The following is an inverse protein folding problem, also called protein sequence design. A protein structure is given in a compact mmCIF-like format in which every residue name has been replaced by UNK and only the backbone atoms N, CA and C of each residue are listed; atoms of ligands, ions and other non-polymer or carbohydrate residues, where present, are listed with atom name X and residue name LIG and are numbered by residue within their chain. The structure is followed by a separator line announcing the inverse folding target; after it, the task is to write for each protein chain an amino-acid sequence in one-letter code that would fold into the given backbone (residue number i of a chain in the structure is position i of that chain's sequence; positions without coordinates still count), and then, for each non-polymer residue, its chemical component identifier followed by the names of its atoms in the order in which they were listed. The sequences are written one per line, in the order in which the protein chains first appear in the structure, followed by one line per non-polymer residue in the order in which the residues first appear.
data_IF_520403150949
#
_entry.id   IF_520403150949
#
_cell.length_a   1.000
_cell.length_b   1.000
_cell.length_c   1.000
_cell.angle_alpha   90.00
_cell.angle_beta   90.00
_cell.angle_gamma   90.00
#
_symmetry.space_group_name_H-M   'P 1'
#
loop_
_entity.id
_entity.type
_entity.pdbx_description
1 polymer ?
#
# COMPACT_ATOMS: atom_id res chain seq x y z
N UNK A 1 28.15 44.31 -24.19
CA UNK A 1 29.15 43.16 -25.09
C UNK A 1 29.63 42.58 -23.98
N UNK A 2 28.71 41.61 -23.78
CA UNK A 2 29.23 40.40 -22.98
C UNK A 2 30.36 39.41 -23.81
N UNK A 3 31.71 39.64 -23.23
CA UNK A 3 32.44 38.56 -23.50
C UNK A 3 32.11 36.92 -23.28
N UNK A 4 31.08 35.97 -23.84
CA UNK A 4 31.19 34.74 -23.42
C UNK A 4 32.12 34.19 -23.63
N UNK A 5 32.77 33.86 -22.28
CA UNK A 5 34.11 33.21 -22.34
C UNK A 5 34.57 31.74 -23.11
N UNK A 6 35.39 30.96 -23.64
CA UNK A 6 34.87 29.90 -24.17
C UNK A 6 35.02 28.56 -23.48
N UNK A 7 35.32 28.72 -21.82
CA UNK A 7 34.80 27.76 -20.89
C UNK A 7 33.42 28.02 -20.35
N UNK A 8 32.51 28.89 -21.25
CA UNK A 8 31.00 29.35 -20.79
C UNK A 8 30.77 28.23 -22.02
N UNK A 9 31.14 27.75 -23.08
CA UNK A 9 31.18 26.87 -24.13
C UNK A 9 31.33 25.85 -23.99
N UNK A 10 32.36 25.46 -23.14
CA UNK A 10 32.64 24.04 -23.05
C UNK A 10 31.28 23.59 -21.83
N UNK A 11 31.25 24.43 -21.00
CA UNK A 11 30.21 24.23 -19.28
C UNK A 11 28.61 23.94 -19.82
N UNK A 12 28.56 24.70 -20.92
CA UNK A 12 27.23 24.25 -21.68
C UNK A 12 26.82 23.24 -22.76
N UNK A 13 28.20 22.79 -23.46
CA UNK A 13 28.06 22.14 -24.28
C UNK A 13 28.19 20.52 -23.56
N UNK A 14 29.23 20.52 -22.17
CA UNK A 14 28.91 19.38 -21.58
C UNK A 14 27.25 19.06 -20.70
N UNK A 15 26.66 20.12 -20.16
CA UNK A 15 25.87 20.30 -19.15
C UNK A 15 24.71 19.86 -20.61
N UNK A 16 25.17 20.60 -21.81
CA UNK A 16 23.61 20.00 -22.74
C UNK A 16 24.03 18.04 -23.35
N UNK A 17 25.18 17.61 -23.49
CA UNK A 17 25.31 15.68 -23.52
C UNK A 17 24.82 15.38 -21.93
N UNK A 18 24.99 15.97 -20.88
CA UNK A 18 24.74 15.50 -19.55
C UNK A 18 22.91 15.13 -19.79
N UNK A 19 22.29 16.58 -20.00
CA UNK A 19 20.79 16.62 -20.14
C UNK A 19 20.56 15.50 -20.99
N UNK A 20 21.14 15.65 -22.36
CA UNK A 20 20.58 14.78 -23.34
C UNK A 20 20.83 13.44 -23.00
N UNK A 21 22.19 12.73 -22.47
CA UNK A 21 22.15 11.41 -21.86
C UNK A 21 21.35 10.62 -21.36
N UNK A 22 21.06 12.06 -20.15
CA UNK A 22 20.17 11.35 -19.48
C UNK A 22 18.55 11.36 -19.45
N UNK A 23 18.23 11.91 -20.79
CA UNK A 23 16.79 12.12 -21.25
C UNK A 23 16.74 10.65 -21.94
N UNK A 24 18.09 10.62 -22.48
CA UNK A 24 17.41 9.12 -23.43
C UNK A 24 17.82 7.96 -22.42
N UNK A 25 18.44 7.81 -21.56
CA UNK A 25 18.34 6.93 -20.66
C UNK A 25 16.61 6.82 -20.12
N UNK A 26 16.80 7.92 -19.77
CA UNK A 26 14.91 7.88 -18.98
C UNK A 26 13.65 7.37 -20.12
N UNK A 27 13.96 7.92 -21.00
CA UNK A 27 12.82 7.75 -22.29
C UNK A 27 13.45 5.94 -22.55
N UNK A 28 14.43 5.61 -22.76
CA UNK A 28 15.35 4.00 -23.12
C UNK A 28 14.61 2.89 -21.74
N UNK A 29 14.74 3.57 -20.51
CA UNK A 29 14.59 2.12 -19.98
C UNK A 29 13.77 2.91 -18.71
N UNK A 30 12.64 3.98 -18.52
CA UNK A 30 11.66 3.95 -17.68
C UNK A 30 10.21 4.21 -18.94
N UNK A 31 10.52 5.17 -19.74
CA UNK A 31 9.36 5.81 -20.39
C UNK A 31 8.66 4.73 -21.31
N UNK A 32 9.45 4.52 -21.95
CA UNK A 32 9.36 2.96 -23.33
C UNK A 32 8.88 1.85 -22.76
N UNK A 33 9.40 1.16 -22.04
CA UNK A 33 9.21 -0.01 -21.16
C UNK A 33 7.53 0.29 -20.09
N UNK A 34 7.49 0.88 -20.14
CA UNK A 34 6.11 1.87 -19.44
C UNK A 34 5.26 1.36 -20.21
N UNK A 35 5.23 2.16 -21.26
CA UNK A 35 4.26 2.56 -22.43
C UNK A 35 3.82 1.61 -22.85
N UNK A 36 4.89 0.30 -23.33
CA UNK A 36 4.28 -1.19 -23.67
C UNK A 36 3.99 -2.15 -22.38
N UNK A 37 4.08 -2.15 -21.05
CA UNK A 37 3.90 -2.53 -20.08
C UNK A 37 4.91 -3.71 -19.91
N UNK A 38 6.23 -3.56 -20.64
CA UNK A 38 6.93 -4.79 -20.66
C UNK A 38 8.27 -4.35 -18.92
N UNK A 39 8.77 -5.44 -18.27
CA UNK A 39 9.38 -5.20 -17.39
C UNK A 39 11.30 -6.01 -17.30
N UNK A 40 11.97 -5.47 -17.22
CA UNK A 40 13.28 -5.93 -17.46
C UNK A 40 13.68 -6.89 -16.37
N UNK A 41 12.60 -7.80 -15.51
CA UNK A 41 12.64 -8.46 -14.84
C UNK A 41 13.76 -8.37 -13.65
N UNK A 42 14.47 -7.07 -13.31
CA UNK A 42 15.31 -7.00 -12.45
C UNK A 42 14.95 -7.13 -11.09
N UNK A 43 13.70 -6.51 -10.73
CA UNK A 43 13.05 -6.49 -9.48
C UNK A 43 12.82 -7.59 -9.08
N UNK A 44 12.48 -8.85 -10.03
CA UNK A 44 12.07 -10.67 -9.69
C UNK A 44 13.38 -11.10 -9.02
N UNK A 45 14.20 -10.62 -9.96
CA UNK A 45 16.00 -10.97 -9.59
C UNK A 45 15.86 -10.70 -8.18
N UNK A 46 16.23 -8.92 -7.74
CA UNK A 46 16.51 -8.74 -6.86
C UNK A 46 15.89 -9.62 -5.71
N UNK A 47 14.36 -9.28 -5.63
CA UNK A 47 13.76 -10.26 -4.45
C UNK A 47 13.87 -11.58 -4.31
N UNK A 48 14.27 -12.73 -5.82
CA UNK A 48 14.32 -14.04 -5.27
C UNK A 48 15.91 -13.93 -4.60
N UNK A 49 16.59 -13.29 -5.01
CA UNK A 49 17.91 -12.66 -4.18
C UNK A 49 18.13 -12.74 -3.09
N UNK A 50 17.08 -11.90 -3.08
CA UNK A 50 16.82 -11.32 -1.24
C UNK A 50 15.85 -12.29 -0.17
N UNK A 51 15.11 -12.99 -1.04
CA UNK A 51 14.25 -14.29 -0.27
C UNK A 51 15.54 -15.32 0.17
N UNK A 52 16.77 -15.59 -1.17
CA UNK A 52 17.68 -16.54 -0.26
C UNK A 52 18.34 -16.03 0.65
N UNK A 53 19.07 -14.85 0.50
CA UNK A 53 19.59 -14.47 1.58
C UNK A 53 18.88 -14.36 2.85
N UNK A 54 17.62 -13.96 3.33
CA UNK A 54 16.98 -14.05 4.39
C UNK A 54 16.64 -15.81 4.58
N UNK A 55 16.04 -16.68 3.72
CA UNK A 55 15.98 -17.90 4.30
C UNK A 55 17.95 -18.42 4.74
N UNK A 56 18.37 -18.28 4.07
CA UNK A 56 19.75 -18.67 4.50
C UNK A 56 20.09 -17.85 5.84
N UNK A 57 19.77 -16.79 6.24
CA UNK A 57 19.77 -16.09 7.60
C UNK A 57 19.34 -16.77 8.75
N UNK A 58 17.99 -16.79 8.23
CA UNK A 58 17.01 -17.15 9.09
C UNK A 58 17.37 -18.99 9.49
N UNK A 59 17.92 -19.94 8.67
CA UNK A 59 18.39 -20.90 9.34
C UNK A 59 19.45 -21.14 10.33
N UNK A 60 20.34 -19.95 9.76
CA UNK A 60 21.79 -19.61 11.01
C UNK A 60 21.08 -19.33 11.82
N UNK A 61 20.14 -18.18 12.00
CA UNK A 61 19.46 -18.03 13.41
C UNK A 61 19.37 -18.64 13.91
N UNK A 62 18.48 -20.03 13.85
CA UNK A 62 17.75 -20.97 14.08
C UNK A 62 18.57 -22.30 14.95
N UNK A 63 19.71 -22.20 14.19
CA UNK A 63 21.29 -22.96 14.39
C UNK A 63 21.64 -22.72 15.31
N UNK A 64 22.22 -21.34 15.42
CA UNK A 64 23.05 -20.32 16.38
C UNK A 64 21.81 -20.08 17.95
N UNK A 65 20.27 -20.49 17.87
CA UNK A 65 19.59 -20.98 18.97
C UNK A 65 19.33 -21.99 19.76
N UNK A 66 19.99 -23.42 18.77
CA UNK A 66 19.52 -24.27 19.51
C UNK A 66 20.82 -24.80 19.94
N UNK A 67 22.12 -24.43 19.38
CA UNK A 67 23.11 -24.23 19.97
C UNK A 67 22.84 -23.73 21.59
N UNK A 68 22.40 -22.54 21.85
CA UNK A 68 22.75 -21.94 22.58
C UNK A 68 21.52 -22.01 23.56
N UNK A 69 20.17 -22.81 23.51
CA UNK A 69 19.05 -23.56 24.11
C UNK A 69 18.22 -22.29 24.40
N UNK A 70 18.22 -20.91 23.71
CA UNK A 70 17.17 -19.86 23.39
C UNK A 70 16.48 -19.66 22.51
N UNK A 71 15.32 -19.63 23.58
CA UNK A 71 13.73 -19.24 22.07
C UNK A 71 13.71 -18.21 21.48
N UNK A 72 13.98 -18.58 19.87
CA UNK A 72 14.71 -17.37 18.94
C UNK A 72 13.37 -16.42 18.86
N UNK A 73 11.81 -17.13 18.94
CA UNK A 73 10.46 -16.76 18.94
C UNK A 73 9.44 -16.67 20.20
N UNK A 74 9.29 -15.86 20.90
CA UNK A 74 7.82 -15.83 21.31
C UNK A 74 7.13 -16.50 20.75
N UNK A 75 5.76 -16.97 21.32
CA UNK A 75 4.65 -18.03 20.62
C UNK A 75 3.75 -16.51 20.71
N UNK A 76 3.21 -16.32 19.47
CA UNK A 76 2.60 -15.33 18.87
C UNK A 76 1.32 -15.26 19.65
N UNK A 77 1.05 -13.87 20.59
CA UNK A 77 -0.85 -14.12 21.32
C UNK A 77 -1.51 -13.05 19.96
N UNK A 78 -2.47 -13.40 19.52
CA UNK A 78 -3.16 -12.62 18.31
C UNK A 78 -4.37 -11.61 19.12
N UNK A 79 -3.46 -10.61 20.22
CA UNK A 79 -4.28 -9.67 20.79
C UNK A 79 -3.24 -8.53 20.64
N UNK A 80 -4.10 -7.59 20.61
CA UNK A 80 -3.46 -6.19 21.18
C UNK A 80 -2.91 -5.88 22.25
N UNK A 81 -3.60 -7.14 23.20
CA UNK A 81 -3.26 -6.69 24.53
C UNK A 81 -1.92 -7.83 24.38
N UNK A 82 -0.86 -7.95 25.24
CA UNK A 82 0.08 -9.42 25.71
C UNK A 82 -0.90 -10.19 26.36
N UNK A 83 -1.51 -11.62 26.03
CA UNK A 83 -2.26 -12.56 27.07
C UNK A 83 -1.31 -13.96 27.37
N UNK A 84 -1.11 -13.99 28.62
CA UNK A 84 -0.95 -14.80 29.40
C UNK A 84 -1.99 -15.81 29.20
N UNK A 85 -1.54 -17.10 29.08
CA UNK A 85 -2.69 -18.06 29.31
C UNK A 85 -2.97 -18.73 30.54
N UNK A 86 -3.69 -18.06 31.08
CA UNK A 86 -4.00 -17.81 33.08
C UNK A 86 -5.33 -18.48 32.94
N UNK A 87 -5.60 -19.41 33.97
CA UNK A 87 -7.06 -19.84 33.97
C UNK A 87 -7.90 -18.49 34.71
N UNK A 88 -9.12 -18.49 34.91
CA UNK A 88 -10.13 -17.35 35.48
C UNK A 88 -9.87 -17.59 36.92
N UNK A 89 -9.53 -18.87 37.14
CA UNK A 89 -9.47 -18.83 38.88
C UNK A 89 -8.26 -18.53 39.35
N UNK A 90 -7.28 -18.65 38.56
CA UNK A 90 -5.74 -18.37 38.46
C UNK A 90 -5.51 -16.29 38.56
N UNK A 91 -6.20 -15.77 37.61
CA UNK A 91 -6.29 -14.33 37.60
C UNK A 91 -6.72 -13.29 38.45
N UNK A 92 -8.10 -14.29 39.14
CA UNK A 92 -8.77 -13.55 40.36
C UNK A 92 -8.21 -13.75 41.66
N UNK A 93 -7.57 -15.15 41.74
CA UNK A 93 -6.76 -15.51 43.05
C UNK A 93 -5.28 -14.39 42.84
N UNK A 94 -4.29 -13.99 42.09
CA UNK A 94 -3.69 -13.06 42.08
C UNK A 94 -4.36 -11.95 42.41
N UNK A 95 -5.59 -10.91 41.79
CA UNK A 95 -5.55 -9.82 42.16
C UNK A 95 -5.93 -10.00 43.63
N UNK A 96 -6.50 -11.19 44.32
CA UNK A 96 -6.96 -11.22 45.75
C UNK A 96 -5.64 -10.89 46.53
N UNK A 97 -4.38 -11.60 45.85
CA UNK A 97 -3.44 -12.01 46.59
C UNK A 97 -2.87 -10.11 46.87
N UNK A 98 -2.73 -9.54 45.81
CA UNK A 98 -2.00 -8.23 45.74
C UNK A 98 -3.20 -7.05 46.30
N UNK A 99 -4.10 -7.41 46.85
CA UNK A 99 -5.03 -6.61 47.69
C UNK A 99 -5.60 -7.28 49.16
N UNK A 100 -4.60 -8.22 49.61
CA UNK A 100 -4.83 -8.84 51.12
C UNK A 100 -4.12 -9.85 51.44
N UNK A 101 -3.35 -9.50 52.66
CA UNK A 101 -2.44 -10.28 53.14
C UNK A 101 -2.90 -11.40 54.11
N UNK A 102 -4.25 -12.31 53.62
CA UNK A 102 -4.90 -13.28 54.39
C UNK A 102 -4.63 -14.89 53.88
N UNK A 103 -3.97 -15.59 54.34
CA UNK A 103 -4.50 -17.02 53.61
C UNK A 103 -5.81 -17.24 53.92
N UNK A 104 -6.25 -17.47 52.51
CA UNK A 104 -6.92 -18.96 52.04
C UNK A 104 -7.95 -19.14 53.01
N UNK A 105 -9.33 -18.70 52.81
CA UNK A 105 -10.48 -19.80 53.44
C UNK A 105 -10.93 -20.52 51.95
N UNK A 106 -11.61 -22.09 52.17
CA UNK A 106 -11.54 -22.87 50.81
C UNK A 106 -13.08 -22.81 50.10
N UNK A 107 -13.64 -21.36 50.38
CA UNK A 107 -14.88 -21.48 50.09
C UNK A 107 -14.95 -20.45 48.48
N UNK A 108 -15.60 -21.04 46.87
CA UNK A 108 -15.06 -19.93 46.01
C UNK A 108 -16.72 -18.86 46.24
N UNK A 109 -16.49 -18.17 46.78
CA UNK A 109 -17.47 -17.15 47.38
C UNK A 109 -16.69 -15.62 46.48
N UNK A 110 -17.78 -15.12 46.32
CA UNK A 110 -17.79 -13.80 44.90
C UNK A 110 -17.29 -12.69 45.84
N UNK A 111 -16.16 -12.19 45.87
CA UNK A 111 -16.15 -10.98 46.62
C UNK A 111 -16.23 -9.44 45.37
N UNK A 112 -16.49 -8.42 45.62
CA UNK A 112 -16.08 -7.01 45.43
C UNK A 112 -15.48 -6.75 44.31
N UNK A 113 -14.01 -7.45 44.58
CA UNK A 113 -13.03 -6.63 44.08
C UNK A 113 -12.61 -7.88 42.80
N UNK A 114 -13.69 -8.97 42.66
CA UNK A 114 -13.48 -9.44 41.52
C UNK A 114 -14.31 -8.40 40.41
N UNK A 115 -15.09 -8.16 40.83
CA UNK A 115 -15.66 -6.97 39.34
C UNK A 115 -14.92 -6.58 38.94
N UNK A 116 -13.40 -6.16 39.28
CA UNK A 116 -12.23 -5.43 38.46
C UNK A 116 -12.16 -6.46 37.73
N UNK A 117 -11.90 -7.67 37.70
CA UNK A 117 -11.33 -8.51 37.07
C UNK A 117 -12.56 -9.10 35.17
N UNK A 118 -13.78 -8.89 35.77
CA UNK A 118 -14.79 -8.55 34.72
C UNK A 118 -14.61 -7.45 34.22
N UNK A 119 -14.48 -6.24 34.91
CA UNK A 119 -14.01 -4.94 34.23
C UNK A 119 -13.35 -4.44 33.30
N UNK A 120 -12.12 -5.05 34.08
CA UNK A 120 -10.94 -5.50 32.86
C UNK A 120 -10.90 -6.10 31.45
N UNK A 121 -11.42 -7.69 31.75
CA UNK A 121 -11.86 -8.39 31.03
C UNK A 121 -12.40 -8.03 29.97
N UNK A 122 -13.64 -7.24 30.35
CA UNK A 122 -14.18 -6.12 29.10
C UNK A 122 -13.72 -5.57 28.62
N UNK A 123 -13.34 -4.72 28.89
CA UNK A 123 -12.52 -3.50 28.59
C UNK A 123 -11.60 -4.28 27.27
N UNK A 124 -10.62 -5.56 27.87
CA UNK A 124 -9.29 -5.60 27.13
C UNK A 124 -10.25 -6.69 25.86
N UNK A 125 -11.56 -7.11 25.73
CA UNK A 125 -12.09 -8.02 25.07
C UNK A 125 -12.99 -6.23 24.15
N UNK A 126 -13.30 -5.66 25.02
CA UNK A 126 -13.56 -3.97 23.58
C UNK A 126 -12.32 -3.46 22.64
N UNK A 127 -11.01 -3.67 23.36
CA UNK A 127 -10.01 -3.39 22.86
C UNK A 127 -9.33 -4.22 22.21
N UNK A 128 -10.02 -5.56 22.03
CA UNK A 128 -9.38 -6.98 21.21
C UNK A 128 -9.98 -7.25 19.98
N UNK A 129 -11.22 -5.99 19.93
CA UNK A 129 -12.29 -6.49 19.49
C UNK A 129 -12.20 -6.67 18.22
N UNK A 130 -13.25 -7.69 17.08
CA UNK A 130 -12.41 -8.38 15.66
C UNK A 130 -12.38 -7.01 14.41
N UNK A 131 -12.90 -5.74 14.75
CA UNK A 131 -12.89 -4.36 13.89
C UNK A 131 -11.64 -3.75 14.01
N UNK A 132 -11.03 -3.53 14.88
CA UNK A 132 -9.70 -2.83 15.83
C UNK A 132 -8.98 -3.52 15.26
N UNK A 133 -8.84 -5.03 15.64
CA UNK A 133 -7.57 -5.93 14.70
C UNK A 133 -7.35 -5.77 13.25
N UNK A 134 -8.51 -5.59 12.67
CA UNK A 134 -8.27 -5.07 11.21
C UNK A 134 -7.81 -4.09 10.37
N UNK A 135 -7.49 -2.86 11.63
CA UNK A 135 -6.39 -1.66 11.05
C UNK A 135 -5.29 -1.96 12.20
N UNK A 136 -4.81 -2.76 12.73
CA UNK A 136 -3.74 -3.04 13.10
C UNK A 136 -2.82 -3.49 12.08
N UNK A 137 -1.54 -2.96 11.55
CA UNK A 137 -0.90 -3.77 10.92
C UNK A 137 -0.18 -5.14 10.87
N UNK A 138 -0.78 -5.92 9.67
CA UNK A 138 0.17 -7.56 9.88
C UNK A 138 1.16 -7.71 10.52
N UNK A 139 2.13 -8.63 11.20
CA UNK A 139 3.22 -8.37 11.51
C UNK A 139 3.30 -9.78 10.72
N UNK A 140 4.68 -9.85 9.96
CA UNK A 140 5.52 -10.77 9.15
C UNK A 140 5.53 -12.19 9.99
N UNK A 141 4.84 -13.62 9.22
CA UNK A 141 5.57 -15.07 9.53
C UNK A 141 6.77 -15.16 9.85
N UNK A 142 7.31 -15.18 9.25
CA UNK A 142 9.01 -14.55 8.89
C UNK A 142 9.64 -13.63 9.07
N UNK A 143 11.37 -14.16 9.75
CA UNK A 143 12.40 -12.70 10.12
C UNK A 143 12.37 -12.39 8.75
N UNK A 144 12.66 -11.17 8.34
CA UNK A 144 13.61 -10.81 7.79
C UNK A 144 14.84 -9.90 8.13
N UNK A 145 15.76 -9.43 8.03
CA UNK A 145 16.82 -8.93 8.24
C UNK A 145 16.40 -7.35 9.12
N UNK A 146 15.13 -6.87 8.85
CA UNK A 146 14.94 -5.81 9.45
C UNK A 146 13.29 -5.59 9.64
N UNK A 147 12.83 -6.58 10.14
CA UNK A 147 11.45 -7.15 11.20
C UNK A 147 11.90 -6.35 12.63
N UNK A 148 11.14 -5.39 12.81
CA UNK A 148 10.49 -4.16 13.33
C UNK A 148 10.66 -4.48 15.16
N UNK A 149 10.61 -5.57 15.03
CA UNK A 149 9.96 -5.90 16.34
C UNK A 149 10.89 -6.55 17.21
N UNK A 150 12.09 -6.96 16.73
CA UNK A 150 13.32 -7.48 17.55
C UNK A 150 13.84 -6.70 18.24
N UNK A 151 13.43 -6.27 19.76
CA UNK A 151 14.32 -5.17 20.37
C UNK A 151 15.48 -5.60 20.80
N UNK A 152 15.62 -7.11 20.69
CA UNK A 152 17.18 -8.00 21.21
C UNK A 152 18.31 -7.89 19.92
N UNK A 153 18.15 -7.26 18.64
CA UNK A 153 18.93 -7.38 17.94
C UNK A 153 20.16 -7.01 17.89
N UNK A 154 20.63 -6.55 18.84
CA UNK A 154 22.07 -6.19 19.32
C UNK A 154 23.03 -7.35 19.41
N UNK A 155 23.25 -7.80 18.22
CA UNK A 155 24.90 -8.44 18.26
C UNK A 155 23.99 -10.27 18.09
N UNK A 156 23.57 -10.31 17.27
CA UNK A 156 23.64 -12.09 16.92
C UNK A 156 25.00 -12.65 16.08
N UNK A 157 25.47 -11.93 15.07
CA UNK A 157 26.85 -12.19 14.97
C UNK A 157 27.38 -11.50 13.79
N UNK A 158 28.78 -10.95 14.07
CA UNK A 158 29.34 -10.00 12.78
C UNK A 158 28.83 -10.12 11.54
N UNK A 159 28.82 -11.43 10.95
CA UNK A 159 28.53 -11.48 8.97
C UNK A 159 27.10 -10.74 9.42
N UNK A 160 26.26 -11.30 10.15
CA UNK A 160 24.82 -11.10 9.98
C UNK A 160 24.85 -9.41 9.81
N UNK A 161 25.20 -8.86 10.57
CA UNK A 161 25.51 -7.41 11.20
C UNK A 161 26.42 -6.46 9.87
N UNK A 162 27.39 -6.93 9.48
CA UNK A 162 27.97 -6.90 8.22
C UNK A 162 27.01 -7.06 6.78
N UNK A 163 26.25 -7.79 6.62
CA UNK A 163 25.08 -8.02 5.63
C UNK A 163 23.91 -6.76 6.04
N UNK A 164 23.40 -6.85 7.12
CA UNK A 164 22.34 -5.98 7.74
C UNK A 164 23.14 -4.73 6.87
N UNK A 165 24.43 -4.05 7.28
CA UNK A 165 24.85 -2.83 7.27
C UNK A 165 25.07 -2.63 5.23
N UNK A 166 25.42 -3.84 4.94
CA UNK A 166 25.54 -3.68 3.03
C UNK A 166 24.35 -3.54 2.78
N UNK A 167 22.98 -3.90 3.37
CA UNK A 167 22.15 -4.08 2.95
C UNK A 167 21.09 -2.64 3.47
N UNK A 168 21.58 -1.73 4.23
CA UNK A 168 21.23 -0.40 4.64
C UNK A 168 21.65 0.10 3.29
N UNK A 169 23.18 0.22 3.31
CA UNK A 169 23.94 1.63 2.54
C UNK A 169 22.96 1.17 0.94
N UNK A 170 22.98 -0.37 0.89
CA UNK A 170 22.23 -0.49 -1.14
C UNK A 170 20.73 0.25 -1.03
N UNK A 171 19.69 0.02 0.09
CA UNK A 171 18.75 0.42 0.23
C UNK A 171 18.76 1.92 -0.04
N UNK A 172 19.20 2.61 1.55
CA UNK A 172 19.27 4.11 1.45
C UNK A 172 19.49 5.08 0.69
N UNK A 173 21.20 4.30 0.12
CA UNK A 173 22.21 5.09 -0.88
C UNK A 173 21.96 5.13 -2.21
N UNK A 174 21.22 4.17 -2.43
CA UNK A 174 21.20 3.86 -4.38
C UNK A 174 19.11 3.51 -4.39
N UNK A 175 18.86 2.38 -3.87
CA UNK A 175 17.45 1.88 -4.15
C UNK A 175 15.87 3.24 -4.07
N UNK A 176 16.10 3.75 -2.67
CA UNK A 176 15.62 4.91 -1.97
C UNK A 176 15.70 6.01 -3.32
N UNK A 177 17.04 6.66 -3.44
CA UNK A 177 17.05 7.91 -4.32
C UNK A 177 16.46 7.42 -5.55
N UNK A 178 16.27 6.07 -6.00
CA UNK A 178 16.04 5.70 -7.56
C UNK A 178 14.26 5.50 -7.41
N UNK A 179 13.85 5.58 -6.21
CA UNK A 179 12.75 4.92 -5.96
C UNK A 179 11.73 6.51 -6.13
N UNK A 180 12.26 7.46 -5.63
CA UNK A 180 12.07 8.98 -5.16
C UNK A 180 11.91 9.16 -6.54
N UNK A 181 13.28 9.72 -7.20
CA UNK A 181 13.69 9.88 -8.83
C UNK A 181 12.30 9.47 -9.95
N UNK A 182 12.08 7.88 -9.84
CA UNK A 182 10.74 7.48 -10.44
C UNK A 182 9.61 8.04 -10.03
N UNK A 183 9.31 8.60 -8.66
CA UNK A 183 8.17 8.51 -8.31
C UNK A 183 7.42 10.13 -8.76
N UNK A 184 8.45 11.01 -8.60
CA UNK A 184 8.36 12.76 -8.91
C UNK A 184 8.53 12.49 -10.42
N UNK A 185 8.97 11.07 -11.65
CA UNK A 185 9.25 11.54 -12.50
C UNK A 185 7.72 10.90 -13.27
N UNK A 186 6.85 9.76 -12.66
CA UNK A 186 5.43 9.58 -12.70
C UNK A 186 4.68 10.30 -12.25
N UNK A 187 4.55 10.97 -11.41
CA UNK A 187 3.74 12.08 -10.96
C UNK A 187 3.63 13.46 -11.56
N UNK A 188 5.16 13.52 -12.18
CA UNK A 188 5.54 15.30 -13.04
C UNK A 188 4.78 14.92 -14.79
N UNK A 189 4.90 13.29 -15.07
CA UNK A 189 4.65 13.04 -15.92
C UNK A 189 3.01 12.93 -16.14
N UNK A 190 2.88 12.61 -15.57
CA UNK A 190 1.40 12.38 -15.11
C UNK A 190 0.35 13.85 -15.20
N UNK A 191 1.24 15.05 -14.30
CA UNK A 191 0.26 16.09 -14.37
C UNK A 191 0.56 16.92 -15.42
N UNK A 192 1.72 16.71 -16.04
CA UNK A 192 2.08 17.25 -17.76
C UNK A 192 1.39 16.97 -18.46
N UNK A 193 1.43 15.41 -18.80
CA UNK A 193 0.69 14.81 -20.01
C UNK A 193 -0.69 14.99 -19.68
N UNK A 194 -1.40 15.02 -18.85
CA UNK A 194 -2.84 14.94 -18.75
C UNK A 194 -3.19 16.76 -18.77
N UNK A 195 -2.41 17.16 -18.43
CA UNK A 195 -2.54 18.66 -19.02
C UNK A 195 -2.52 18.91 -19.93
N UNK A 196 -1.44 18.89 -20.73
CA UNK A 196 -1.44 18.26 -22.20
C UNK A 196 -2.15 18.07 -23.22
N UNK A 197 -2.60 16.62 -22.63
CA UNK A 197 -4.15 15.54 -22.97
C UNK A 197 -5.49 16.65 -22.96
N UNK A 198 -5.45 17.50 -21.56
CA UNK A 198 -6.86 18.24 -21.79
C UNK A 198 -6.70 19.29 -22.65
N UNK A 199 -5.52 19.99 -23.67
CA UNK A 199 -5.91 21.16 -24.22
C UNK A 199 -6.61 20.39 -25.89
N UNK A 200 -6.57 19.11 -25.90
CA UNK A 200 -6.81 18.26 -27.07
C UNK A 200 -8.51 18.27 -27.23
N UNK A 201 -9.09 18.63 -28.62
CA UNK A 201 -10.84 18.07 -28.44
C UNK A 201 -10.67 17.23 -28.34
N UNK A 202 -12.52 16.84 -27.86
CA UNK A 202 -12.97 15.42 -27.46
C UNK A 202 -12.94 14.60 -28.61
N UNK A 203 -12.66 13.67 -28.77
CA UNK A 203 -12.39 12.61 -29.65
C UNK A 203 -11.85 11.66 -29.24
N UNK A 204 -11.14 10.27 -30.11
CA UNK A 204 -10.81 9.37 -30.34
C UNK A 204 -9.02 9.51 -30.32
N UNK A 205 -8.73 10.41 -30.59
CA UNK A 205 -7.04 10.69 -30.50
C UNK A 205 -7.12 11.11 -28.84
N UNK A 206 -7.65 12.24 -28.37
CA UNK A 206 -7.47 12.60 -27.08
C UNK A 206 -7.99 11.42 -26.13
N UNK A 207 -8.97 10.09 -26.44
CA UNK A 207 -9.17 9.17 -25.86
C UNK A 207 -7.91 7.82 -25.71
N UNK A 208 -7.53 8.11 -26.99
CA UNK A 208 -5.96 7.21 -26.95
C UNK A 208 -4.90 7.32 -26.68
N UNK A 209 -4.31 8.69 -26.89
CA UNK A 209 -3.23 9.40 -25.78
C UNK A 209 -3.43 9.47 -24.11
N UNK A 210 -4.93 9.83 -23.75
CA UNK A 210 -5.47 9.95 -22.35
C UNK A 210 -4.96 8.32 -21.68
N UNK A 211 -5.19 7.53 -22.27
CA UNK A 211 -5.38 6.13 -21.71
C UNK A 211 -3.69 5.88 -21.93
N UNK A 212 -2.98 5.84 -22.96
CA UNK A 212 -1.57 5.98 -22.82
C UNK A 212 -0.49 6.92 -21.95
N UNK A 213 -0.95 7.92 -21.72
CA UNK A 213 -0.69 8.68 -20.68
C UNK A 213 -0.31 8.28 -19.49
N UNK A 214 -1.97 8.00 -18.77
CA UNK A 214 -2.04 7.50 -17.71
C UNK A 214 -1.50 6.29 -17.68
N UNK A 215 -1.67 5.10 -18.49
CA UNK A 215 -1.09 4.01 -17.77
C UNK A 215 0.67 3.88 -18.00
N UNK A 216 1.10 4.51 -18.85
CA UNK A 216 2.60 4.89 -18.74
C UNK A 216 2.90 5.59 -17.02
N UNK A 217 2.12 6.42 -16.74
CA UNK A 217 2.56 6.85 -15.57
C UNK A 217 2.24 6.36 -14.47
N UNK A 218 1.12 5.44 -14.24
CA UNK A 218 0.69 4.39 -13.05
C UNK A 218 1.94 3.16 -13.34
N UNK A 219 2.13 2.48 -14.35
CA UNK A 219 3.20 1.80 -14.49
C UNK A 219 4.72 2.39 -13.67
N UNK A 220 5.10 3.63 -14.32
CA UNK A 220 6.06 3.84 -13.68
C UNK A 220 5.77 4.57 -12.09
N UNK A 221 4.82 4.34 -11.64
CA UNK A 221 4.67 5.22 -9.93
C UNK A 221 4.68 3.80 -9.49
N UNK A 222 3.79 2.44 -10.00
CA UNK A 222 4.28 1.11 -9.75
C UNK A 222 5.58 0.36 -9.85
N UNK A 223 5.98 1.24 -10.72
CA UNK A 223 7.71 0.57 -10.31
C UNK A 223 8.55 1.24 -9.44
N UNK A 224 8.00 2.96 -9.03
CA UNK A 224 8.70 3.73 -7.73
C UNK A 224 8.54 2.92 -6.37
N UNK A 225 7.48 1.97 -6.58
CA UNK A 225 6.91 1.08 -5.15
C UNK A 225 7.53 -0.09 -4.79
N UNK A 226 8.40 -0.69 -6.28
CA UNK A 226 9.04 -1.97 -5.86
C UNK A 226 7.70 -3.06 -6.01
N UNK A 227 6.77 -3.02 -6.35
CA UNK A 227 5.57 -3.57 -6.21
C UNK A 227 5.75 -4.77 -7.18
N UNK A 228 5.79 -6.09 -7.02
CA UNK A 228 5.38 -7.36 -8.01
C UNK A 228 3.98 -7.38 -8.01
N UNK A 229 3.25 -7.54 -9.24
CA UNK A 229 2.44 -7.60 -9.44
C UNK A 229 1.95 -8.83 -10.40
N UNK A 230 0.98 -10.05 -10.24
CA UNK A 230 0.63 -10.75 -11.09
C UNK A 230 -0.95 -10.60 -10.89
N UNK A 231 -1.52 -10.99 -12.30
CA UNK A 231 -3.04 -10.24 -12.63
C UNK A 231 -3.49 -11.84 -13.08
N UNK A 232 -4.60 -12.40 -12.81
CA UNK A 232 -5.43 -13.29 -12.75
C UNK A 232 -6.60 -12.78 -14.00
N UNK A 233 -7.28 -14.01 -14.80
CA UNK A 233 -7.92 -13.56 -14.63
C UNK A 233 -8.20 -12.16 -15.78
N UNK A 234 -7.33 -11.92 -16.75
CA UNK A 234 -7.55 -10.26 -17.41
C UNK A 234 -8.48 -10.40 -18.61
N UNK A 235 -9.08 -11.78 -19.07
CA UNK A 235 -10.34 -11.64 -20.17
C UNK A 235 -11.84 -11.38 -19.65
N UNK A 236 -11.90 -11.05 -17.89
CA UNK A 236 -12.94 -10.48 -17.38
C UNK A 236 -12.50 -8.98 -16.87
N UNK A 237 -11.59 -8.56 -17.42
CA UNK A 237 -11.14 -6.88 -17.12
C UNK A 237 -12.84 -6.29 -17.27
N UNK A 238 -13.01 -5.12 -16.22
CA UNK A 238 -13.79 -4.14 -16.05
C UNK A 238 -13.92 -3.34 -17.89
N UNK A 239 -15.01 -3.30 -18.04
CA UNK A 239 -15.64 -2.53 -19.77
C UNK A 239 -16.59 -1.52 -19.34
N UNK A 240 -16.27 -0.35 -20.17
CA UNK A 240 -16.81 0.75 -20.54
C UNK A 240 -18.41 0.19 -19.94
N UNK A 241 -18.95 1.86 -18.94
CA UNK A 241 -20.00 1.62 -18.42
C UNK A 241 -20.71 0.05 -17.67
N UNK A 242 -19.52 -0.45 -17.10
CA UNK A 242 -19.59 -0.89 -15.65
C UNK A 242 -18.50 -0.19 -14.73
N UNK A 243 -18.62 -1.03 -13.68
CA UNK A 243 -18.38 -0.81 -12.18
C UNK A 243 -17.01 -1.82 -11.23
N UNK A 244 -16.08 -1.42 -11.59
CA UNK A 244 -14.99 -2.44 -11.13
C UNK A 244 -14.86 -2.01 -9.39
N UNK A 245 -15.29 -3.20 -8.87
CA UNK A 245 -15.48 -2.97 -7.41
C UNK A 245 -14.13 -3.60 -6.69
N UNK A 246 -13.08 -3.44 -5.61
CA UNK A 246 -12.23 -3.79 -5.08
C UNK A 246 -12.39 -3.76 -3.40
N UNK A 247 -11.39 -5.09 -2.89
CA UNK A 247 -11.10 -4.48 -1.97
C UNK A 247 -10.40 -3.72 -1.78
N UNK A 248 -10.08 -2.45 0.08
CA UNK A 248 -9.32 -1.88 -0.51
C UNK A 248 -7.92 -2.20 1.03
N UNK A 249 -6.95 -2.12 0.89
CA UNK A 249 -6.03 -2.11 2.01
C UNK A 249 -5.11 -0.71 1.58
N UNK A 250 -4.96 -0.20 0.71
CA UNK A 250 -4.25 0.98 1.15
C UNK A 250 -4.16 1.86 -0.16
N UNK A 251 -3.96 3.10 0.15
CA UNK A 251 -3.90 4.31 -1.01
C UNK A 251 -3.51 3.62 -2.04
N UNK A 252 -2.48 3.07 -2.10
CA UNK A 252 -1.80 2.43 -3.59
C UNK A 252 -2.61 1.72 -4.47
N UNK A 253 -3.28 0.82 -3.68
CA UNK A 253 -4.76 0.06 -4.57
C UNK A 253 -4.82 0.69 -5.58
N UNK A 254 -5.18 2.06 -5.92
CA UNK A 254 -5.76 2.93 -6.73
C UNK A 254 -4.49 2.77 -7.79
N UNK A 255 -3.76 2.71 -7.61
CA UNK A 255 -2.21 2.92 -8.68
C UNK A 255 -1.90 1.40 -8.77
N UNK A 256 -1.83 0.76 -8.18
CA UNK A 256 -2.14 -0.66 -8.25
C UNK A 256 -3.45 -1.23 -9.81
N UNK A 257 -4.19 -1.24 -9.30
CA UNK A 257 -5.43 -1.41 -10.31
C UNK A 257 -5.10 -0.68 -11.88
N UNK A 258 -4.66 0.92 -11.48
CA UNK A 258 -4.74 1.58 -12.74
C UNK A 258 -3.41 1.34 -13.37
N UNK A 259 -2.74 0.85 -13.34
CA UNK A 259 -1.84 0.10 -13.88
C UNK A 259 -1.91 -0.51 -15.42
N UNK A 260 -2.74 -1.65 -14.92
CA UNK A 260 -3.67 -2.71 -15.74
C UNK A 260 -4.60 -2.16 -16.45
N UNK A 261 -5.46 -1.56 -15.65
CA UNK A 261 -6.82 -1.20 -16.58
C UNK A 261 -6.71 0.42 -16.36
N UNK A 262 -7.52 0.79 -17.14
CA UNK A 262 -8.14 2.10 -17.38
C UNK A 262 -9.46 3.04 -17.29
N UNK A 263 -9.40 3.17 -15.55
CA UNK A 263 -10.55 4.01 -14.82
C UNK A 263 -10.72 4.99 -14.91
N UNK A 264 -12.35 5.38 -14.62
CA UNK A 264 -12.58 6.59 -13.36
C UNK A 264 -12.58 6.45 -12.52
N UNK A 265 -12.45 7.34 -11.28
CA UNK A 265 -12.11 7.25 -10.26
C UNK A 265 -12.98 7.61 -9.13
N UNK A 266 -13.26 7.82 -8.61
CA UNK A 266 -14.48 8.09 -7.21
C UNK A 266 -13.50 8.00 -6.04
N UNK A 267 -13.63 9.54 -5.83
CA UNK A 267 -13.28 9.76 -4.27
C UNK A 267 -13.32 11.78 -3.85
N UNK A 268 -12.87 11.96 -2.36
CA UNK A 268 -13.37 13.17 -1.95
C UNK A 268 -12.37 14.07 -2.97
N UNK A 269 -12.82 15.71 -2.94
CA UNK A 269 -11.65 16.07 -3.45
C UNK A 269 -10.79 16.42 -1.81
N UNK A 270 -8.90 16.70 -2.57
CA UNK A 270 -8.51 17.02 -1.30
C UNK A 270 -7.87 18.14 -2.33
N UNK A 271 -7.41 19.12 -0.91
CA UNK A 271 -5.98 20.00 -1.30
C UNK A 271 -4.83 19.67 -1.61
N UNK A 272 -3.57 20.43 -1.59
CA UNK A 272 -2.13 20.38 -1.49
C UNK A 272 -2.47 19.40 -3.01
N UNK A 273 -0.90 18.93 -2.75
CA UNK A 273 -0.22 18.29 -3.87
C UNK A 273 -1.30 17.33 -4.12
N UNK A 274 -2.39 16.60 -3.54
CA UNK A 274 -3.31 15.87 -4.33
C UNK A 274 -4.10 16.22 -5.12
N UNK A 275 -4.62 17.44 -4.93
CA UNK A 275 -5.37 18.45 -5.72
C UNK A 275 -5.06 18.69 -6.89
N UNK A 276 -3.67 19.12 -7.07
CA UNK A 276 -2.83 19.61 -8.42
C UNK A 276 -2.97 18.49 -9.20
N UNK A 277 -3.12 17.03 -8.25
CA UNK A 277 -2.89 15.99 -9.30
C UNK A 277 -4.37 15.42 -9.81
N UNK A 278 -5.48 15.34 -8.63
CA UNK A 278 -6.81 15.39 -9.35
C UNK A 278 -7.21 16.64 -10.16
N UNK A 279 -6.99 17.65 -9.99
CA UNK A 279 -7.19 18.73 -11.11
C UNK A 279 -6.68 18.44 -12.36
N UNK A 280 -5.43 17.87 -12.12
CA UNK A 280 -4.75 17.44 -14.12
C UNK A 280 -5.52 16.28 -14.57
N UNK A 281 -5.95 15.35 -13.94
CA UNK A 281 -6.00 14.04 -14.21
C UNK A 281 -7.74 14.58 -14.54
N UNK A 282 -8.43 15.23 -14.23
CA UNK A 282 -9.63 15.33 -14.41
C UNK A 282 -9.45 16.08 -16.07
N UNK A 283 -8.90 16.91 -16.39
CA UNK A 283 -8.50 17.26 -18.34
C UNK A 283 -8.84 16.41 -18.61
N UNK A 284 -7.98 15.11 -18.76
CA UNK A 284 -7.76 13.86 -19.39
C UNK A 284 -8.97 12.87 -19.39
N UNK A 285 -9.62 12.82 -18.51
CA UNK A 285 -10.46 11.64 -18.10
C UNK A 285 -11.56 12.11 -16.81
N UNK A 286 -12.70 11.81 -16.93
CA UNK A 286 -13.77 11.97 -16.40
C UNK A 286 -14.07 11.46 -14.96
N UNK A 287 -12.84 11.72 -13.88
CA UNK A 287 -13.26 11.45 -12.74
C UNK A 287 -13.99 11.65 -11.76
N UNK A 288 -14.46 11.08 -11.10
CA UNK A 288 -15.37 11.45 -9.98
C UNK A 288 -15.31 11.94 -8.46
N UNK A 289 -15.09 13.36 -8.94
CA UNK A 289 -14.92 14.14 -7.22
C UNK A 289 -15.84 14.48 -6.73
N UNK A 290 -16.16 14.05 -5.50
CA UNK A 290 -16.88 14.80 -4.72
C UNK A 290 -16.90 15.47 -3.35
N UNK A 291 -17.19 16.74 -2.98
CA UNK A 291 -17.30 17.70 -1.62
C UNK A 291 -17.51 16.98 -0.32
N UNK A 292 -16.39 17.01 0.52
CA UNK A 292 -17.36 16.18 1.63
C UNK A 292 -18.44 16.26 2.30
N UNK A 293 -19.05 17.57 1.74
CA UNK A 293 -20.40 17.62 1.90
C UNK A 293 -21.22 16.89 1.34
N UNK A 294 -21.01 16.47 -0.21
CA UNK A 294 -21.87 16.04 -1.33
C UNK A 294 -21.78 14.57 -1.11
N UNK A 295 -20.72 13.94 -0.24
CA UNK A 295 -20.23 12.41 0.32
C UNK A 295 -21.37 11.94 1.07
N UNK A 296 -21.92 12.66 2.01
CA UNK A 296 -23.06 12.90 2.55
C UNK A 296 -24.45 12.13 2.29
N UNK A 297 -24.48 13.08 0.90
CA UNK A 297 -25.67 12.88 0.18
C UNK A 297 -26.16 11.64 -0.67
N UNK A 298 -26.40 10.28 -0.63
CA UNK A 298 -26.35 9.30 -0.70
C UNK A 298 -26.97 9.02 -2.26
N UNK A 299 -28.10 9.91 -1.98
CA UNK A 299 -28.74 10.35 -3.40
C UNK A 299 -27.99 10.92 -4.37
N UNK A 300 -27.58 11.78 -4.27
CA UNK A 300 -26.63 12.95 -5.26
C UNK A 300 -25.53 11.77 -5.58
N UNK A 301 -24.77 11.08 -4.80
CA UNK A 301 -23.69 10.19 -5.68
C UNK A 301 -23.95 9.40 -5.85
N UNK A 302 -25.07 8.48 -5.42
CA UNK A 302 -25.99 7.96 -6.74
C UNK A 302 -26.05 7.85 -7.91
N UNK A 303 -26.91 9.04 -7.82
CA UNK A 303 -27.21 9.53 -9.49
C UNK A 303 -26.04 9.86 -10.19
N UNK A 304 -24.75 10.72 -9.70
CA UNK A 304 -24.13 10.92 -10.33
C UNK A 304 -23.32 9.68 -11.31
N UNK A 305 -23.05 8.25 -10.53
CA UNK A 305 -22.49 7.35 -10.64
C UNK A 305 -23.71 6.55 -11.62
N UNK A 306 -24.93 6.60 -11.44
CA UNK A 306 -25.96 6.13 -12.29
C UNK A 306 -25.35 6.75 -14.02
N UNK A 307 -25.83 8.08 -13.73
CA UNK A 307 -25.19 9.00 -15.31
C UNK A 307 -24.00 8.81 -15.98
N UNK A 308 -22.69 8.51 -15.45
CA UNK A 308 -21.69 8.34 -15.22
C UNK A 308 -21.42 6.54 -16.07
N UNK A 309 -22.21 5.80 -15.75
CA UNK A 309 -22.44 4.61 -15.62
C UNK A 309 -23.29 4.58 -17.46
N UNK A 310 -24.13 5.19 -17.60
CA UNK A 310 -25.13 5.25 -18.68
C UNK A 310 -24.37 5.59 -19.76
N UNK A 311 -23.68 6.05 -19.48
CA UNK A 311 -22.75 6.93 -20.63
C UNK A 311 -21.57 5.87 -20.99
N UNK A 312 -21.98 4.58 -22.10
CA UNK A 312 -20.77 3.95 -22.54
C UNK A 312 -19.51 4.30 -22.98
N UNK A 313 -19.63 5.45 -23.63
CA UNK A 313 -18.20 6.15 -24.01
C UNK A 313 -17.65 6.44 -22.61
N UNK A 314 -17.72 6.76 -21.34
CA UNK A 314 -16.97 6.64 -20.32
C UNK A 314 -16.38 5.58 -19.62
N UNK A 315 -15.59 5.59 -19.11
CA UNK A 315 -14.20 4.55 -18.46
C UNK A 315 -15.19 3.85 -17.54
N UNK A 316 -14.92 2.40 -16.96
CA UNK A 316 -15.25 1.68 -15.73
C UNK A 316 -14.98 2.51 -14.76
N UNK A 317 -16.52 2.82 -13.81
CA UNK A 317 -15.55 3.05 -12.63
C UNK A 317 -14.97 1.91 -11.59
N UNK A 318 -13.96 3.04 -10.96
CA UNK A 318 -13.40 1.89 -9.87
C UNK A 318 -13.32 2.31 -8.95
N UNK A 319 -14.57 1.86 -8.01
CA UNK A 319 -14.42 1.64 -6.33
C UNK A 319 -14.48 0.67 -5.20
N UNK A 320 -14.35 1.25 -4.60
CA UNK A 320 -13.68 0.57 -3.00
C UNK A 320 -14.94 0.69 -1.62
N UNK A 321 -15.61 -0.21 -2.00
CA UNK A 321 -17.34 -0.35 -1.46
C UNK A 321 -16.78 -0.19 -0.28
N UNK A 322 -15.82 -0.83 0.93
CA UNK A 322 -15.80 -0.32 1.88
C UNK A 322 -15.89 0.87 2.51
N UNK A 323 -14.64 1.86 1.92
CA UNK A 323 -14.72 2.85 2.18
C UNK A 323 -14.14 3.58 2.93
N UNK A 324 -13.24 3.04 3.52
CA UNK A 324 -11.50 3.07 4.27
C UNK A 324 -10.73 2.14 3.64
N UNK A 325 -9.51 2.35 4.22
CA UNK A 325 -8.52 1.26 3.98
C UNK A 325 -8.28 0.66 4.87
N UNK A 326 -8.39 -0.97 5.01
CA UNK A 326 -8.09 -1.80 6.39
C UNK A 326 -6.86 -2.86 6.32
N UNK A 327 -6.45 -3.64 6.87
CA UNK A 327 -5.54 -4.99 7.24
C UNK A 327 -5.64 -5.99 5.76
N UNK A 328 -4.45 -6.27 5.26
CA UNK A 328 -4.83 -7.27 4.21
C UNK A 328 -5.34 -8.84 5.27
N UNK A 329 -5.83 -9.16 6.10
CA UNK A 329 -6.31 -10.07 6.42
C UNK A 329 -7.42 -10.45 6.72
N UNK A 330 -7.89 -9.18 6.12
CA UNK A 330 -9.99 -9.22 6.19
C UNK A 330 -10.33 -8.49 5.47
N UNK A 331 -11.84 -8.12 5.29
CA UNK A 331 -12.88 -7.09 4.25
C UNK A 331 -13.59 -6.89 5.32
N UNK A 332 -13.95 -5.44 5.25
CA UNK A 332 -15.06 -5.24 5.73
C UNK A 332 -16.21 -4.94 4.99
N UNK A 333 -17.38 -4.82 5.90
CA UNK A 333 -18.88 -5.02 5.42
C UNK A 333 -18.90 -4.13 4.06
N UNK A 334 -19.45 -3.86 2.96
CA UNK A 334 -19.13 -3.42 1.66
C UNK A 334 -20.49 -2.10 1.31
N UNK A 335 -20.65 -1.22 1.44
CA UNK A 335 -21.35 -0.21 1.64
C UNK A 335 -22.51 -0.26 0.41
N UNK A 336 -23.91 -0.65 0.73
CA UNK A 336 -24.55 -1.42 -0.31
C UNK A 336 -25.27 -0.30 -1.54
N UNK A 337 -24.62 1.35 -1.26
CA UNK A 337 -25.24 2.14 -2.17
C UNK A 337 -23.90 2.41 -3.48
N UNK A 338 -22.90 1.53 -3.14
CA UNK A 338 -22.03 0.88 -4.23
C UNK A 338 -22.31 0.06 -5.20
N UNK A 339 -23.87 -1.03 -5.15
CA UNK A 339 -24.28 -1.67 -5.83
C UNK A 339 -25.84 -1.41 -6.33
N UNK A 340 -26.26 -0.16 -6.02
CA UNK A 340 -27.72 0.03 -6.24
C UNK A 340 -27.67 1.24 -7.77
N UNK A 341 -26.67 0.86 -8.10
CA UNK A 341 -26.33 1.73 -9.82
C UNK A 341 -26.91 1.08 -10.69
N UNK A 342 -27.37 -0.15 -11.13
CA UNK A 342 -27.72 -0.96 -11.52
C UNK A 342 -26.66 -1.59 -13.19
N UNK A 343 -25.60 -0.99 -12.45
CA UNK A 343 -24.73 -1.50 -13.88
C UNK A 343 -23.89 -2.85 -13.61
N UNK A 344 -23.48 -3.56 -14.52
CA UNK A 344 -22.73 -4.69 -14.48
C UNK A 344 -21.10 -4.24 -13.80
N UNK A 345 -21.09 -5.35 -12.49
CA UNK A 345 -20.37 -5.22 -11.59
C UNK A 345 -19.12 -6.25 -11.90
N UNK A 346 -17.97 -5.57 -11.77
CA UNK A 346 -16.53 -6.47 -12.33
C UNK A 346 -15.77 -6.71 -10.57
N UNK A 347 -15.86 -7.54 -9.94
CA UNK A 347 -15.39 -8.00 -8.47
C UNK A 347 -14.35 -7.75 -9.63
N UNK A 348 -13.29 -7.73 -8.14
CA UNK A 348 -11.74 -7.72 -8.55
C UNK A 348 -11.15 -7.75 -6.49
N UNK A 349 -10.32 -8.83 -6.52
CA UNK A 349 -9.68 -8.93 -5.26
C UNK A 349 -8.29 -8.71 -5.34
N UNK A 350 -7.95 -7.77 -4.47
CA UNK A 350 -6.23 -7.13 -4.11
C UNK A 350 -6.10 -8.34 -3.08
N UNK A 351 -4.56 -8.71 -3.53
CA UNK A 351 -4.40 -9.45 -2.12
C UNK A 351 -2.62 -9.27 -2.39
N UNK A 352 -2.93 -8.69 -1.06
CA UNK A 352 -0.91 -8.15 -0.71
C UNK A 352 -0.29 -9.47 -0.40
N UNK A 353 0.76 -10.32 -0.53
CA UNK A 353 1.28 -11.33 -0.80
C UNK A 353 2.71 -10.88 0.22
N UNK A 354 2.63 -10.75 1.52
CA UNK A 354 3.38 -10.55 2.21
C UNK A 354 4.77 -11.94 1.88
N UNK A 355 5.52 -11.88 1.50
CA UNK A 355 6.91 -12.59 1.50
C UNK A 355 7.91 -13.13 2.23
#
# INVERSE_FOLDING_TARGET
MFLLLPFDSLIVNLLGISLTVLFTLLLVFIIVPAIFGVSFGIRKLYMKTLLKIFAWATLRMERGAKEKNHQLYKPYTNGIIAKDPTSLEEEIKEIRRSGSSKALDNTPEFELSDIFYFCRKGMETIMDDEVTKRFSAEELESWNLLSRTNYNFQYISLRLTVLWGLGVLIRYCFLLPLRIALAFTGIGLLVVGTTVVGYLPNGRFKEFLSKHVHLMCYRICVRALTAIITYHDRKNRPRNGGICVANHTSPIDVIILASDGYYAMVGQVHGGLMGVIQRAMVKACPHVWFERSEVKDRHLVAKRLTEHVQDKSKLPILIFPEGTCINNTSVMMFKKGSFEIGATVYPVAIKVQDL
#
